data_IF_027171220196
#
_entry.id   IF_027171220196
#
_cell.length_a   1.000
_cell.length_b   1.000
_cell.length_c   1.000
_cell.angle_alpha   90.00
_cell.angle_beta   90.00
_cell.angle_gamma   90.00
#
_symmetry.space_group_name_H-M   'P 1'
#
loop_
_entity.id
_entity.type
_entity.pdbx_description
1 polymer ?
#
# COMPACT_ATOMS: atom_id res chain seq x y z
N UNK A 1 18.78 -10.17 13.56
CA UNK A 1 17.92 -9.55 13.00
C UNK A 1 17.13 -10.58 12.01
N UNK A 2 17.65 -11.91 11.14
CA UNK A 2 17.14 -12.99 10.53
C UNK A 2 16.00 -13.14 11.01
N UNK A 3 16.43 -14.04 12.89
CA UNK A 3 15.44 -14.55 13.78
C UNK A 3 14.04 -13.47 13.89
N UNK A 4 14.02 -12.13 13.69
CA UNK A 4 13.09 -11.01 14.40
C UNK A 4 12.08 -11.12 12.88
N UNK A 5 12.77 -11.39 11.58
CA UNK A 5 12.00 -11.40 10.58
C UNK A 5 10.75 -12.91 10.28
N UNK A 6 11.80 -13.83 10.93
CA UNK A 6 10.86 -15.26 10.56
C UNK A 6 9.76 -14.84 11.96
N UNK A 7 9.93 -14.46 13.19
CA UNK A 7 8.87 -13.98 14.53
C UNK A 7 7.91 -13.51 13.56
N UNK A 8 7.37 -12.41 12.40
CA UNK A 8 6.24 -12.40 11.72
C UNK A 8 4.80 -13.51 11.76
N UNK A 9 5.76 -14.57 11.50
CA UNK A 9 4.69 -15.76 11.19
C UNK A 9 4.56 -15.87 12.86
N UNK A 10 4.96 -15.57 13.97
CA UNK A 10 4.74 -16.14 14.86
C UNK A 10 2.85 -15.81 15.55
N UNK A 11 2.71 -17.38 15.99
CA UNK A 11 1.21 -17.24 16.36
C UNK A 11 0.80 -16.43 17.86
N UNK A 12 1.29 -16.21 17.97
CA UNK A 12 1.85 -14.57 19.34
C UNK A 12 1.90 -13.67 18.87
N UNK A 13 0.70 -12.28 18.56
CA UNK A 13 1.13 -11.61 18.29
C UNK A 13 1.75 -10.34 18.79
N UNK A 14 2.44 -11.01 20.17
CA UNK A 14 3.20 -10.06 20.90
C UNK A 14 4.76 -9.87 20.66
N UNK A 15 5.25 -11.82 19.95
CA UNK A 15 6.33 -11.66 19.43
C UNK A 15 6.65 -10.81 18.03
N UNK A 16 5.92 -11.01 17.54
CA UNK A 16 5.30 -10.00 16.05
C UNK A 16 5.25 -8.97 15.90
N UNK A 17 5.15 -8.43 17.24
CA UNK A 17 4.80 -6.68 17.29
C UNK A 17 5.70 -6.31 18.07
N UNK A 18 6.78 -6.93 18.60
CA UNK A 18 7.72 -6.90 19.73
C UNK A 18 9.07 -6.99 18.53
N UNK A 19 9.60 -8.08 18.00
CA UNK A 19 9.93 -8.25 16.74
C UNK A 19 10.22 -7.28 15.61
N UNK A 20 8.67 -6.63 15.25
CA UNK A 20 8.62 -5.56 14.21
C UNK A 20 9.27 -3.97 14.72
N UNK A 21 8.92 -3.82 15.75
CA UNK A 21 9.41 -2.56 17.14
C UNK A 21 11.11 -2.87 16.63
N UNK A 22 12.00 -3.97 17.32
CA UNK A 22 13.05 -4.02 17.50
C UNK A 22 14.20 -3.60 16.04
N UNK A 23 13.38 -4.31 14.85
CA UNK A 23 13.58 -4.24 13.15
C UNK A 23 13.37 -2.88 13.05
N UNK A 24 12.58 -1.91 12.91
CA UNK A 24 12.29 -0.43 12.81
C UNK A 24 13.54 0.08 13.58
N UNK A 25 13.84 0.14 14.99
CA UNK A 25 14.94 0.79 15.85
C UNK A 25 15.73 0.71 14.86
N UNK A 26 16.50 -0.69 14.82
CA UNK A 26 17.98 -1.31 14.17
C UNK A 26 18.29 -0.33 12.99
N UNK A 27 16.79 -0.41 12.09
CA UNK A 27 16.91 -0.10 10.80
C UNK A 27 17.18 1.44 10.73
N UNK A 28 16.45 2.38 11.76
CA UNK A 28 16.88 3.71 11.98
C UNK A 28 18.74 4.22 12.12
N UNK A 29 19.26 2.81 13.09
CA UNK A 29 20.70 3.66 13.09
C UNK A 29 21.94 2.39 12.34
N UNK A 30 21.20 1.80 11.46
CA UNK A 30 22.35 1.12 10.21
C UNK A 30 21.57 0.65 9.32
N UNK A 31 21.84 0.47 8.18
CA UNK A 31 21.61 -0.13 6.91
C UNK A 31 21.01 -1.78 7.51
N UNK A 32 19.90 -2.22 6.88
CA UNK A 32 19.27 -3.53 7.26
C UNK A 32 19.57 -4.35 6.72
N UNK A 33 20.16 -5.41 6.90
CA UNK A 33 20.92 -6.46 6.23
C UNK A 33 20.13 -6.82 5.37
N UNK A 34 20.27 -7.23 3.74
CA UNK A 34 19.74 -7.76 2.71
C UNK A 34 18.98 -9.35 2.93
N UNK A 35 19.62 -9.87 3.78
CA UNK A 35 18.83 -11.05 4.32
C UNK A 35 17.34 -11.40 4.76
N UNK A 36 17.56 -10.39 5.52
CA UNK A 36 16.15 -9.65 6.39
C UNK A 36 15.28 -9.16 5.68
N UNK A 37 15.56 -8.16 4.74
CA UNK A 37 14.68 -7.28 3.77
C UNK A 37 13.93 -8.89 2.65
N UNK A 38 14.54 -9.33 2.64
CA UNK A 38 14.51 -10.60 1.21
C UNK A 38 13.70 -11.30 1.86
N UNK A 39 13.55 -11.76 3.11
CA UNK A 39 12.74 -12.77 3.96
C UNK A 39 11.31 -12.23 3.84
N UNK A 40 11.57 -10.54 4.51
CA UNK A 40 10.13 -10.04 4.76
C UNK A 40 9.51 -9.73 3.50
N UNK A 41 9.88 -9.45 2.02
CA UNK A 41 9.78 -9.76 0.90
C UNK A 41 9.36 -10.70 0.61
N UNK A 42 9.45 -12.14 0.77
CA UNK A 42 8.94 -13.55 0.46
C UNK A 42 7.88 -13.18 0.90
N UNK A 43 8.20 -13.51 2.44
CA UNK A 43 6.49 -13.19 3.09
C UNK A 43 5.41 -12.57 2.42
N UNK A 44 5.76 -11.24 2.21
CA UNK A 44 4.84 -10.88 1.42
C UNK A 44 4.08 -11.22 -0.02
N UNK A 45 5.31 -11.88 -0.69
CA UNK A 45 4.89 -12.30 -1.86
C UNK A 45 4.00 -13.59 -2.27
N UNK A 46 4.40 -14.49 -1.30
CA UNK A 46 4.26 -15.36 -1.46
C UNK A 46 3.43 -16.48 0.12
N UNK A 47 3.46 -15.56 1.18
CA UNK A 47 2.98 -16.36 2.38
C UNK A 47 1.40 -16.92 2.30
N UNK A 48 1.14 -17.63 2.93
CA UNK A 48 -0.74 -18.35 2.55
C UNK A 48 -1.70 -17.59 3.58
N UNK A 49 -1.52 -16.72 4.48
CA UNK A 49 -2.07 -16.35 5.26
C UNK A 49 -1.85 -14.79 5.23
N UNK A 50 -2.94 -13.71 4.53
CA UNK A 50 -2.52 -12.38 4.34
C UNK A 50 -2.52 -11.97 5.57
N UNK A 51 -3.10 -11.96 6.64
CA UNK A 51 -2.32 -11.36 8.03
C UNK A 51 -1.00 -10.99 8.26
N UNK A 52 0.12 -12.32 7.95
CA UNK A 52 1.52 -12.31 8.02
C UNK A 52 2.17 -11.38 6.75
N UNK A 53 1.40 -11.51 5.74
CA UNK A 53 1.78 -10.59 4.10
C UNK A 53 1.73 -9.48 4.69
N UNK A 54 0.83 -9.24 5.62
CA UNK A 54 0.17 -7.74 5.90
C UNK A 54 1.36 -7.16 7.13
N UNK A 55 1.69 -8.18 8.35
CA UNK A 55 2.72 -7.86 8.74
C UNK A 55 4.53 -7.33 8.66
N UNK A 56 4.39 -8.22 7.44
CA UNK A 56 5.71 -8.30 6.92
C UNK A 56 6.03 -6.91 5.68
N UNK A 57 5.02 -6.76 5.59
CA UNK A 57 4.97 -5.40 4.39
C UNK A 57 5.11 -3.85 5.42
N UNK A 58 4.24 -4.09 6.48
CA UNK A 58 4.51 -3.09 7.51
C UNK A 58 5.55 -3.01 8.19
N UNK A 59 6.54 -4.15 8.26
CA UNK A 59 7.57 -4.44 9.11
C UNK A 59 8.73 -3.54 7.93
N UNK A 60 8.62 -3.98 6.80
CA UNK A 60 9.67 -3.33 5.20
C UNK A 60 9.08 -2.00 5.88
N UNK A 61 7.98 -1.31 5.42
CA UNK A 61 7.50 -0.12 5.48
C UNK A 61 8.13 0.73 6.58
N UNK A 62 8.44 0.58 7.76
CA UNK A 62 8.68 0.73 9.09
C UNK A 62 10.03 0.73 8.99
N UNK A 63 10.94 -0.52 8.23
CA UNK A 63 12.41 -0.38 8.13
C UNK A 63 12.85 0.71 7.08
N UNK A 64 11.78 1.65 6.10
CA UNK A 64 11.86 1.98 5.01
C UNK A 64 12.67 1.59 4.08
N UNK A 65 12.44 -0.03 4.10
CA UNK A 65 13.16 -0.62 2.96
C UNK A 65 12.14 -1.63 2.02
N UNK A 66 11.09 -0.86 1.76
CA UNK A 66 9.69 -1.66 0.35
C UNK A 66 10.77 -1.49 -0.31
N UNK A 67 11.68 -0.54 -1.09
CA UNK A 67 11.90 -0.75 -2.39
C UNK A 67 10.60 -0.39 -3.42
N UNK A 68 11.10 -1.23 -4.60
CA UNK A 68 9.81 -1.14 -5.96
C UNK A 68 8.70 -1.88 -5.65
N UNK A 69 8.37 -2.81 -4.21
CA UNK A 69 7.58 -4.07 -3.94
C UNK A 69 6.01 -3.21 -3.60
N UNK A 70 6.19 -1.85 -3.48
CA UNK A 70 4.89 -1.33 -3.27
C UNK A 70 3.72 -1.37 -4.26
N UNK A 71 4.99 -0.85 -5.78
CA UNK A 71 4.73 -0.88 -7.23
C UNK A 71 4.24 -1.97 -7.87
N UNK A 72 4.58 -3.33 -7.46
CA UNK A 72 4.99 -4.39 -7.62
C UNK A 72 3.55 -5.09 -7.45
N UNK A 73 3.18 -4.63 -6.35
CA UNK A 73 1.95 -5.85 -5.42
C UNK A 73 0.36 -4.94 -6.43
N UNK A 74 0.94 -3.82 -6.50
CA UNK A 74 -0.28 -3.04 -7.35
C UNK A 74 -0.25 -2.99 -9.16
N UNK A 75 0.69 -3.98 -9.92
CA UNK A 75 0.84 -4.36 -10.50
C UNK A 75 0.30 -6.05 -10.99
N UNK A 76 0.39 -6.53 -9.94
CA UNK A 76 0.56 -7.99 -9.16
C UNK A 76 -1.16 -8.10 -9.36
N UNK A 77 -2.00 -8.70 -10.68
CA UNK A 77 -3.49 -8.93 -10.16
C UNK A 77 -3.53 -9.74 -9.44
N UNK A 78 -3.03 -10.98 -8.99
CA UNK A 78 -3.32 -12.29 -8.45
C UNK A 78 -2.94 -11.56 -6.49
N UNK A 79 -2.33 -10.56 -6.28
CA UNK A 79 -1.83 -10.14 -5.01
C UNK A 79 -3.34 -9.82 -4.50
N UNK A 80 -3.40 -10.52 -3.15
CA UNK A 80 -4.61 -9.89 -2.31
C UNK A 80 -5.56 -8.44 -2.36
N UNK A 81 -6.76 -8.02 -2.11
CA UNK A 81 -7.08 -6.84 -1.87
C UNK A 81 -6.97 -6.34 -0.80
N UNK A 82 -6.49 -6.83 0.28
CA UNK A 82 -6.15 -5.87 1.39
C UNK A 82 -4.53 -5.89 1.19
N UNK A 83 -3.75 -6.83 0.93
CA UNK A 83 -2.25 -6.70 0.60
C UNK A 83 -2.25 -5.14 -0.84
N UNK A 84 -2.93 -4.79 -1.58
CA UNK A 84 -3.01 -3.81 -2.44
C UNK A 84 -3.38 -2.61 -1.87
N UNK A 85 -4.83 -2.94 -0.90
CA UNK A 85 -4.87 -1.56 -0.59
C UNK A 85 -4.10 -1.25 0.58
N UNK A 86 -3.27 -1.58 1.34
CA UNK A 86 -2.24 -1.38 2.17
C UNK A 86 -1.12 -0.94 1.23
N UNK A 87 -0.66 -1.49 0.77
CA UNK A 87 0.32 -0.71 -0.81
C UNK A 87 -0.32 0.43 -1.38
N UNK A 88 -1.81 1.07 -1.77
CA UNK A 88 -2.02 2.31 -1.86
C UNK A 88 -1.61 3.08 -0.72
N UNK A 89 -2.27 2.88 0.29
CA UNK A 89 -1.83 3.73 1.79
C UNK A 89 -0.84 4.19 1.64
N UNK A 90 0.23 2.99 1.81
CA UNK A 90 1.78 3.43 2.35
C UNK A 90 2.24 3.85 0.93
N UNK A 91 2.02 3.90 -0.23
CA UNK A 91 2.15 5.18 -1.42
C UNK A 91 1.72 6.73 -0.82
N UNK A 92 0.50 6.56 -0.63
CA UNK A 92 -0.39 7.68 0.13
C UNK A 92 0.85 8.45 0.99
N UNK A 93 1.66 8.31 2.14
CA UNK A 93 2.18 8.79 3.07
C UNK A 93 3.47 9.26 2.09
N UNK A 94 4.27 8.85 1.42
CA UNK A 94 4.87 9.60 0.37
C UNK A 94 5.01 10.23 -0.70
N UNK A 95 3.60 10.58 -0.40
CA UNK A 95 3.17 11.35 -2.24
C UNK A 95 4.03 12.69 -2.78
N UNK A 96 4.36 12.98 -1.61
CA UNK A 96 5.30 14.30 -2.53
C UNK A 96 6.64 13.58 -3.39
N UNK A 97 7.04 12.88 -2.87
CA UNK A 97 7.75 11.92 -3.41
C UNK A 97 7.68 10.75 -4.93
N UNK A 98 6.57 10.65 -5.41
CA UNK A 98 6.38 9.82 -6.45
C UNK A 98 6.68 10.31 -7.26
N UNK A 99 7.31 9.13 -7.78
CA UNK A 99 7.54 9.14 -9.27
C UNK A 99 6.80 9.08 -10.19
N UNK A 100 6.67 9.58 -11.66
CA UNK A 100 5.85 9.12 -13.03
C UNK A 100 5.17 8.10 -13.03
N UNK A 101 6.04 7.22 -12.47
CA UNK A 101 6.03 5.56 -13.15
C UNK A 101 5.20 4.81 -11.94
N UNK A 102 5.12 5.40 -11.08
CA UNK A 102 4.56 5.21 -9.28
C UNK A 102 2.60 5.58 -9.93
N UNK A 103 2.63 7.52 -10.11
CA UNK A 103 1.34 7.88 -10.72
C UNK A 103 0.71 7.30 -11.57
N UNK A 104 1.47 6.70 -12.83
CA UNK A 104 0.90 6.00 -14.04
C UNK A 104 0.36 4.62 -13.72
N UNK A 105 1.24 3.76 -12.85
CA UNK A 105 0.39 2.65 -11.95
C UNK A 105 -0.79 2.80 -11.42
N UNK A 106 -0.74 3.85 -10.48
CA UNK A 106 -2.24 4.40 -9.54
C UNK A 106 -3.23 4.47 -10.30
N UNK A 107 -2.86 5.21 -11.50
CA UNK A 107 -4.08 5.96 -12.58
C UNK A 107 -4.89 4.41 -13.20
N UNK A 108 -3.19 3.75 -13.87
CA UNK A 108 -3.64 2.20 -14.52
C UNK A 108 -4.60 1.37 -13.83
N UNK A 109 -4.48 1.80 -12.10
CA UNK A 109 -4.80 0.40 -11.22
C UNK A 109 -6.62 0.89 -11.01
N UNK A 110 -6.37 2.31 -11.33
CA UNK A 110 -7.90 2.96 -10.69
C UNK A 110 -8.82 2.84 -11.74
N UNK A 111 -8.44 2.69 -13.46
CA UNK A 111 -9.43 2.13 -14.44
C UNK A 111 -9.75 0.44 -14.14
N UNK A 112 -8.29 -0.45 -13.93
CA UNK A 112 -8.93 -1.74 -14.02
C UNK A 112 -9.26 -2.74 -12.63
N UNK A 113 -9.10 -1.98 -10.99
CA UNK A 113 -9.49 -2.40 -10.34
C UNK A 113 -10.73 -3.17 -9.91
N UNK A 114 -11.23 -4.26 -9.84
CA UNK A 114 -12.15 -4.70 -10.04
C UNK A 114 -12.85 -5.07 -8.26
N UNK A 115 -11.89 -4.58 -7.35
CA UNK A 115 -12.27 -4.67 -5.81
C UNK A 115 -12.50 -3.43 -5.76
N UNK A 116 -14.18 -3.17 -4.90
CA UNK A 116 -14.63 -2.01 -4.03
C UNK A 116 -13.62 -1.60 -3.13
N UNK A 117 -13.08 -1.99 -2.63
CA UNK A 117 -12.24 -2.25 -1.20
C UNK A 117 -11.17 -1.32 -1.37
N UNK A 118 -10.14 -1.95 -2.88
CA UNK A 118 -9.24 -1.25 -3.44
C UNK A 118 -9.24 -0.12 -3.83
N UNK A 119 -10.72 0.43 -4.30
CA UNK A 119 -11.04 1.53 -5.35
C UNK A 119 -11.49 2.94 -4.16
N UNK A 120 -11.25 1.94 -3.01
CA UNK A 120 -12.00 3.20 -1.52
C UNK A 120 -10.70 3.53 -1.24
N UNK A 121 -9.61 3.27 -1.27
CA UNK A 121 -8.48 3.08 -0.91
C UNK A 121 -7.56 4.05 -1.73
N UNK A 122 -7.82 4.22 -3.32
CA UNK A 122 -7.60 4.56 -4.40
C UNK A 122 -8.24 6.37 -4.08
N UNK A 123 -9.43 5.98 -3.95
CA UNK A 123 -10.59 7.31 -3.82
C UNK A 123 -9.44 8.10 -2.78
N UNK A 124 -9.26 7.22 -1.22
CA UNK A 124 -8.80 8.47 -0.20
C UNK A 124 -7.27 9.07 -0.40
N UNK A 125 -6.65 8.10 -1.30
CA UNK A 125 -5.38 8.71 -1.89
C UNK A 125 -5.42 10.23 -2.27
N UNK A 126 -6.31 10.58 -2.95
CA UNK A 126 -6.87 11.76 -3.92
C UNK A 126 -6.37 12.97 -3.07
N UNK A 127 -7.13 12.82 -2.09
CA UNK A 127 -7.42 14.48 -1.19
C UNK A 127 -5.48 14.33 -0.55
N UNK A 128 -4.54 13.87 -1.32
CA UNK A 128 -2.93 13.93 -0.74
C UNK A 128 -2.06 13.89 -2.31
N UNK A 129 -2.97 14.02 -2.94
CA UNK A 129 -2.24 14.56 -4.59
C UNK A 129 -2.16 15.52 -5.09
N UNK A 130 -1.03 16.47 -5.42
CA UNK A 130 -1.52 17.24 -6.17
C UNK A 130 -2.39 17.12 -7.08
N UNK A 131 -2.92 18.42 -7.95
CA UNK A 131 -3.99 18.62 -8.89
C UNK A 131 -4.13 18.32 -9.64
N UNK A 132 -2.77 18.23 -11.19
CA UNK A 132 -2.64 17.23 -11.51
C UNK A 132 -1.99 16.09 -11.77
N UNK A 133 -1.98 14.96 -10.47
CA UNK A 133 -1.93 13.77 -10.33
C UNK A 133 -3.28 12.81 -9.69
N UNK A 134 -4.19 13.64 -9.53
CA UNK A 134 -5.01 13.66 -8.16
C UNK A 134 -6.45 13.04 -9.82
N UNK A 135 -6.25 14.83 -10.51
CA UNK A 135 -7.76 14.14 -11.97
C UNK A 135 -7.44 13.04 -12.49
N UNK A 136 -6.08 12.29 -13.01
CA UNK A 136 -6.47 11.33 -13.66
C UNK A 136 -6.94 10.03 -13.19
N UNK A 137 -6.55 9.70 -11.91
CA UNK A 137 -6.84 8.93 -11.32
C UNK A 137 -8.64 9.02 -11.16
N UNK A 138 -9.22 9.99 -10.56
CA UNK A 138 -10.40 10.31 -10.13
C UNK A 138 -11.24 10.25 -11.84
N UNK A 139 -10.93 10.39 -12.75
CA UNK A 139 -11.09 10.23 -13.84
C UNK A 139 -11.47 8.54 -13.99
N UNK A 140 -11.49 7.52 -13.50
CA UNK A 140 -11.00 6.45 -14.03
C UNK A 140 -11.47 5.86 -12.91
N UNK A 141 -11.36 6.59 -11.78
CA UNK A 141 -12.66 5.78 -10.30
C UNK A 141 -13.89 6.17 -10.93
N UNK A 142 -14.31 6.97 -11.17
CA UNK A 142 -15.65 7.73 -11.72
C UNK A 142 -16.76 6.70 -12.45
N UNK A 143 -15.46 6.35 -13.55
CA UNK A 143 -16.14 5.10 -14.36
C UNK A 143 -16.73 3.74 -14.11
N UNK A 144 -16.27 3.45 -12.50
CA UNK A 144 -17.26 2.19 -12.06
C UNK A 144 -17.96 2.38 -11.59
N UNK A 145 -19.24 2.42 -12.72
CA UNK A 145 -20.80 2.64 -12.06
C UNK A 145 -21.46 1.86 -11.12
N UNK A 146 -20.77 0.80 -11.18
CA UNK A 146 -20.87 0.05 -9.44
C UNK A 146 -21.02 1.12 -8.32
N UNK A 147 -19.89 1.69 -8.29
CA UNK A 147 -19.46 2.54 -6.93
C UNK A 147 -20.48 3.52 -6.79
N UNK A 148 -21.30 4.07 -7.82
CA UNK A 148 -22.29 5.39 -7.39
C UNK A 148 -23.51 4.72 -6.58
N UNK A 149 -23.75 3.46 -5.38
CA UNK A 149 -24.59 3.23 -4.93
C UNK A 149 -23.49 2.40 -3.75
N UNK A 150 -22.41 2.83 -3.84
CA UNK A 150 -21.60 2.40 -2.17
C UNK A 150 -21.50 3.65 -1.30
N UNK A 151 -21.26 3.54 -0.21
CA UNK A 151 -21.88 4.44 1.02
C UNK A 151 -20.46 5.46 1.03
N UNK A 152 -19.20 5.09 0.46
CA UNK A 152 -18.26 5.77 1.02
C UNK A 152 -17.74 6.37 -0.15
N UNK A 153 -17.71 5.45 -1.37
CA UNK A 153 -16.49 5.80 -2.66
C UNK A 153 -17.10 7.13 -2.78
N UNK A 154 -18.08 7.14 -3.24
CA UNK A 154 -18.95 8.77 -3.72
C UNK A 154 -18.22 10.14 -3.20
N UNK A 155 -17.70 10.04 -1.82
CA UNK A 155 -17.85 10.79 -1.23
C UNK A 155 -16.55 10.90 -0.90
N UNK A 156 -15.76 9.81 -1.06
CA UNK A 156 -14.33 10.24 -1.04
C UNK A 156 -13.88 10.64 -2.37
N UNK A 157 -14.50 10.58 -3.23
CA UNK A 157 -14.62 11.05 -4.75
C UNK A 157 -14.13 12.50 -4.59
N UNK A 158 -15.64 12.68 -4.26
CA UNK A 158 -15.77 14.12 -4.11
C UNK A 158 -14.85 15.38 -3.33
N UNK A 159 -14.78 14.63 -2.03
CA UNK A 159 -13.46 15.09 -1.07
C UNK A 159 -12.21 15.41 -1.74
N UNK A 160 -12.12 14.43 -2.82
CA UNK A 160 -11.16 14.30 -3.33
C UNK A 160 -10.90 15.57 -4.91
N UNK A 161 -11.79 15.82 -5.71
CA UNK A 161 -12.22 16.42 -6.52
C UNK A 161 -12.85 17.53 -6.43
N UNK A 162 -13.19 18.09 -5.46
CA UNK A 162 -13.57 19.38 -4.94
C UNK A 162 -12.58 20.21 -5.20
N UNK A 163 -11.58 20.15 -3.92
CA UNK A 163 -10.54 21.40 -4.43
C UNK A 163 -10.01 21.34 -5.52
N UNK A 164 -10.28 21.04 -6.87
CA UNK A 164 -9.57 20.76 -8.30
C UNK A 164 -10.96 21.23 -9.35
N UNK A 165 -12.08 21.67 -8.55
CA UNK A 165 -13.74 22.34 -9.74
C UNK A 165 -13.40 24.13 -9.24
N UNK A 166 -12.84 24.50 -7.54
CA UNK A 166 -12.93 25.81 -7.16
C UNK A 166 -11.91 26.30 -7.87
#
# INVERSE_FOLDING_TARGET
>A
DLELANLQTHKNEWFARTARRLLQERAGSTTSAPAVVNTLQQLVRSHAEIPIQLRALWTLHGMKATGGLLEELLVNDTADEHVRAWAIRLLGERIDKLGSETKAILTKRARSETSPFVRRHLASVLQRLPQEDAWPIAEKLVMHGADAKDQVIPQLLWYGIEPLVA
#
